data_IF_508523750138
#
_entry.id   IF_508523750138
#
_cell.length_a   1.000
_cell.length_b   1.000
_cell.length_c   1.000
_cell.angle_alpha   90.00
_cell.angle_beta   90.00
_cell.angle_gamma   90.00
#
_symmetry.space_group_name_H-M   'P 1'
#
loop_
_entity.id
_entity.type
_entity.pdbx_description
1 polymer ?
#
# COMPACT_ATOMS: atom_id res chain seq x y z
N UNK A 1 -3.83 -27.26 -5.95
CA UNK A 1 -3.76 -26.09 -5.18
C UNK A 1 -4.95 -25.35 -4.05
N UNK A 2 -4.65 -24.72 -2.85
CA UNK A 2 -5.16 -24.72 -2.13
C UNK A 2 -6.29 -23.57 -2.40
N UNK A 3 -7.74 -23.42 -2.08
CA UNK A 3 -8.62 -22.19 -2.35
C UNK A 3 -8.35 -21.60 -1.72
N UNK A 4 -8.06 -20.28 -2.35
CA UNK A 4 -7.66 -19.19 -2.02
C UNK A 4 -8.88 -18.07 -1.22
N UNK A 5 -10.06 -18.48 -1.76
CA UNK A 5 -11.70 -17.69 -1.19
C UNK A 5 -11.19 -17.19 0.81
N UNK A 6 -10.02 -17.96 1.75
CA UNK A 6 -10.44 -17.74 2.92
C UNK A 6 -9.29 -16.79 2.94
N UNK A 7 -8.10 -16.44 2.57
CA UNK A 7 -7.34 -15.32 2.27
C UNK A 7 -7.93 -14.00 1.62
N UNK A 8 -8.51 -13.94 0.58
CA UNK A 8 -9.69 -13.19 0.29
C UNK A 8 -10.45 -12.66 1.50
N UNK A 9 -11.47 -13.58 2.18
CA UNK A 9 -12.82 -13.04 3.03
C UNK A 9 -11.15 -12.09 4.26
N UNK A 10 -10.28 -12.77 4.87
CA UNK A 10 -9.44 -12.39 5.82
C UNK A 10 -8.99 -10.92 5.10
N UNK A 11 -8.56 -10.67 4.27
CA UNK A 11 -8.00 -9.41 3.62
C UNK A 11 -9.14 -8.21 3.33
N UNK A 12 -10.35 -8.69 3.56
CA UNK A 12 -11.25 -8.03 3.13
C UNK A 12 -12.11 -7.24 4.66
N UNK A 13 -11.65 -8.21 5.42
CA UNK A 13 -11.97 -8.07 7.11
C UNK A 13 -10.98 -7.29 7.54
N UNK A 14 -9.90 -7.07 7.71
CA UNK A 14 -8.18 -6.30 7.56
C UNK A 14 -8.50 -4.99 7.33
N UNK A 15 -9.17 -4.69 5.95
CA UNK A 15 -9.50 -3.81 5.30
C UNK A 15 -10.52 -2.71 6.03
N UNK A 16 -11.65 -3.61 6.06
CA UNK A 16 -12.84 -2.99 6.88
C UNK A 16 -12.08 -2.32 8.54
N UNK A 17 -10.97 -3.53 8.72
CA UNK A 17 -10.82 -3.15 10.50
C UNK A 17 -9.76 -1.89 10.63
N UNK A 18 -9.25 -1.87 9.21
CA UNK A 18 -8.06 -0.36 9.19
C UNK A 18 -8.93 0.77 8.72
N UNK A 19 -10.33 0.70 8.05
CA UNK A 19 -11.33 2.00 7.41
C UNK A 19 -11.44 2.28 8.70
N UNK A 20 -12.16 1.21 9.72
CA UNK A 20 -12.59 1.99 11.28
C UNK A 20 -11.56 2.61 11.97
N UNK A 21 -10.47 2.12 11.87
CA UNK A 21 -9.20 2.98 12.50
C UNK A 21 -9.43 4.48 12.32
N UNK A 22 -8.73 4.48 11.05
CA UNK A 22 -8.42 5.62 9.90
C UNK A 22 -9.66 6.63 9.81
N UNK A 23 -10.84 6.28 10.48
CA UNK A 23 -12.26 6.89 9.60
C UNK A 23 -12.59 7.70 11.10
N UNK A 24 -12.11 7.51 11.71
CA UNK A 24 -12.32 8.52 13.77
C UNK A 24 -10.69 9.58 13.29
N UNK A 25 -10.47 9.65 12.42
CA UNK A 25 -8.86 10.47 12.43
C UNK A 25 -9.75 11.71 12.13
N UNK A 26 -9.17 13.21 12.55
CA UNK A 26 -9.29 14.39 11.76
C UNK A 26 -8.61 14.83 10.54
N UNK A 27 -8.40 15.62 9.63
CA UNK A 27 -7.79 15.97 9.08
C UNK A 27 -6.01 16.26 9.31
N UNK A 28 -6.13 16.64 10.34
CA UNK A 28 -4.52 16.88 10.91
C UNK A 28 -3.99 15.52 11.29
N UNK A 29 -4.99 14.41 11.73
CA UNK A 29 -4.30 13.62 12.43
C UNK A 29 -3.58 12.57 11.44
N UNK A 30 -3.98 12.71 9.97
CA UNK A 30 -3.20 12.39 8.89
C UNK A 30 -1.62 12.29 8.94
N UNK A 31 -1.77 13.38 9.34
CA UNK A 31 -0.44 14.60 9.61
C UNK A 31 1.31 13.44 10.43
N UNK A 32 0.52 12.92 11.27
CA UNK A 32 0.71 12.34 12.59
C UNK A 32 2.28 11.06 12.15
N UNK A 33 3.46 10.99 12.82
CA UNK A 33 4.56 10.80 12.27
C UNK A 33 4.48 9.21 13.01
N UNK A 34 4.50 8.32 12.56
CA UNK A 34 4.65 6.66 12.68
C UNK A 34 6.45 6.34 13.18
N UNK A 35 6.40 5.05 14.11
CA UNK A 35 7.46 4.61 14.14
C UNK A 35 8.76 4.12 12.61
N UNK A 36 7.96 4.52 11.52
CA UNK A 36 8.72 4.32 10.28
C UNK A 36 9.24 5.92 10.24
N UNK A 37 10.52 6.10 10.11
CA UNK A 37 10.88 7.51 9.99
C UNK A 37 11.01 8.07 8.59
N UNK A 38 10.07 9.33 9.16
CA UNK A 38 9.78 9.48 7.61
C UNK A 38 8.28 9.90 7.04
N UNK A 39 8.04 9.44 7.92
CA UNK A 39 6.52 8.17 7.50
C UNK A 39 5.31 9.17 8.04
N UNK A 40 4.09 9.82 7.75
CA UNK A 40 2.97 9.94 8.49
C UNK A 40 1.76 9.12 8.43
N UNK A 41 0.65 8.72 9.01
CA UNK A 41 -0.10 8.07 8.67
C UNK A 41 -0.70 7.96 7.65
N UNK A 42 -1.12 9.55 6.57
CA UNK A 42 -0.82 9.17 5.10
C UNK A 42 -0.02 8.55 4.36
N UNK A 43 1.33 8.36 4.55
CA UNK A 43 2.48 7.93 4.16
C UNK A 43 1.83 6.38 4.34
N UNK A 44 1.15 5.64 5.71
CA UNK A 44 1.53 4.11 5.72
C UNK A 44 0.41 3.54 5.02
N UNK A 45 -1.22 4.67 4.88
CA UNK A 45 -2.07 4.40 3.67
C UNK A 45 -1.52 4.37 2.17
N UNK A 46 -0.86 4.90 1.92
CA UNK A 46 -0.99 5.76 0.93
C UNK A 46 0.45 4.35 0.39
N UNK A 47 0.90 3.38 1.07
CA UNK A 47 1.80 2.49 1.10
C UNK A 47 1.32 1.29 0.77
N UNK A 48 -0.29 0.84 1.35
CA UNK A 48 -0.70 -0.57 1.36
C UNK A 48 -1.86 0.06 0.17
N UNK A 49 -2.18 0.76 -0.34
CA UNK A 49 -3.18 1.58 -1.56
C UNK A 49 -1.98 1.09 -2.56
N UNK A 50 -1.07 1.88 -2.42
CA UNK A 50 0.41 1.13 -3.25
C UNK A 50 0.37 0.13 -4.09
N UNK A 51 0.47 -1.21 -2.60
CA UNK A 51 0.76 -2.26 -2.89
C UNK A 51 -0.31 -3.26 -3.26
N UNK A 52 -1.37 -2.96 -3.27
CA UNK A 52 -2.63 -3.70 -3.25
C UNK A 52 -2.70 -3.25 -5.16
N UNK A 53 -1.99 -2.04 -5.57
CA UNK A 53 -2.32 -1.51 -6.77
C UNK A 53 -1.33 -2.28 -7.82
N UNK A 54 -0.18 -2.61 -7.23
CA UNK A 54 1.37 -3.31 -7.77
C UNK A 54 0.57 -4.81 -7.80
N UNK A 55 0.05 -5.38 -6.78
CA UNK A 55 -0.47 -7.08 -6.65
C UNK A 55 -1.48 -6.99 -7.77
N UNK A 56 -2.61 -5.76 -7.64
CA UNK A 56 -3.25 -6.30 -8.75
C UNK A 56 -2.64 -5.83 -10.65
N UNK A 57 -2.07 -5.55 -10.94
CA UNK A 57 -1.08 -5.49 -11.67
C UNK A 57 -0.52 -6.24 -12.18
N UNK A 58 0.28 -7.29 -11.12
CA UNK A 58 1.25 -8.58 -11.40
C UNK A 58 0.41 -9.30 -12.16
N UNK A 59 -1.66 -9.43 -11.99
CA UNK A 59 -2.02 -10.89 -11.80
C UNK A 59 -3.14 -10.32 -13.39
N UNK A 60 -3.21 -9.17 -14.00
CA UNK A 60 -4.10 -8.82 -14.82
C UNK A 60 -3.05 -8.09 -15.82
N UNK A 61 -1.93 -7.65 -15.89
CA UNK A 61 -0.92 -6.99 -16.73
C UNK A 61 0.68 -7.04 -16.66
N UNK A 62 1.37 -8.46 -16.79
CA UNK A 62 2.35 -8.74 -16.77
C UNK A 62 3.41 -8.13 -17.56
N UNK A 63 3.54 -7.02 -18.35
CA UNK A 63 4.34 -6.20 -19.28
C UNK A 63 4.54 -5.00 -18.31
N UNK A 64 3.48 -4.70 -17.57
CA UNK A 64 2.83 -3.36 -16.87
C UNK A 64 3.75 -3.70 -15.82
N UNK A 65 3.43 -4.45 -15.24
CA UNK A 65 4.51 -5.32 -14.08
C UNK A 65 5.91 -5.34 -14.02
N UNK A 66 6.64 -6.28 -15.25
CA UNK A 66 7.40 -6.21 -15.60
C UNK A 66 8.51 -4.03 -15.34
N UNK A 67 7.38 -3.18 -16.57
CA UNK A 67 7.99 -2.25 -16.46
C UNK A 67 8.52 -1.48 -14.84
N UNK A 68 7.19 -1.75 -13.95
CA UNK A 68 6.65 -1.51 -12.41
C UNK A 68 8.24 -2.17 -11.81
N UNK A 69 8.46 -2.91 -11.97
CA UNK A 69 9.98 -3.84 -11.62
C UNK A 69 11.24 -3.54 -11.85
N UNK A 70 11.01 -2.82 -13.11
CA UNK A 70 12.03 -2.24 -13.75
C UNK A 70 12.33 -0.89 -12.96
N UNK A 71 11.47 -0.21 -12.72
CA UNK A 71 11.79 1.28 -11.89
C UNK A 71 12.54 0.98 -10.54
N UNK A 72 11.48 -0.48 -9.92
CA UNK A 72 11.95 -0.71 -8.62
C UNK A 72 13.35 -0.79 -8.53
N UNK A 73 13.90 -1.67 -9.20
CA UNK A 73 15.57 -2.05 -9.41
C UNK A 73 16.28 -1.01 -9.51
N UNK A 74 15.68 0.02 -10.38
CA UNK A 74 16.75 1.29 -10.27
C UNK A 74 16.98 1.45 -9.58
N UNK A 75 16.26 2.10 -8.65
CA UNK A 75 16.25 2.80 -7.10
C UNK A 75 15.33 1.97 -6.35
N UNK A 76 16.07 0.97 -5.55
CA UNK A 76 15.54 0.30 -4.67
C UNK A 76 14.89 0.56 -3.44
N UNK A 77 16.01 1.65 -2.96
CA UNK A 77 15.73 2.19 -1.49
C UNK A 77 15.26 2.92 -1.37
N UNK A 78 14.52 3.87 -2.65
CA UNK A 78 13.65 4.82 -2.82
C UNK A 78 12.50 4.65 -3.43
N UNK A 79 12.13 4.02 -4.53
CA UNK A 79 11.04 3.49 -4.76
C UNK A 79 9.79 3.35 -4.02
N UNK A 80 9.47 2.49 -2.61
CA UNK A 80 8.65 2.38 -1.90
C UNK A 80 8.29 3.83 -1.51
N UNK A 81 9.31 4.22 -0.92
CA UNK A 81 9.22 5.79 -0.51
C UNK A 81 8.53 6.90 -1.01
N UNK A 82 8.55 7.49 -2.43
CA UNK A 82 8.07 8.04 -3.03
C UNK A 82 6.88 7.67 -3.85
N UNK A 83 6.72 6.15 -3.93
CA UNK A 83 5.46 5.56 -3.49
C UNK A 83 4.20 5.97 -2.44
N UNK A 84 4.47 5.98 -1.44
CA UNK A 84 4.13 6.13 -0.23
C UNK A 84 3.85 8.15 -0.46
N UNK A 85 5.22 8.47 -0.55
CA UNK A 85 4.55 10.31 -0.79
C UNK A 85 4.07 10.56 -2.01
N UNK A 86 3.95 10.19 -3.02
CA UNK A 86 2.86 10.05 -4.05
C UNK A 86 1.62 10.29 -3.74
N UNK A 87 1.14 9.18 -2.73
CA UNK A 87 -0.54 9.04 -2.22
C UNK A 87 -0.62 9.62 -1.12
N UNK A 88 0.01 10.27 -0.32
CA UNK A 88 0.05 10.94 1.31
C UNK A 88 -0.32 12.30 1.44
#
# INVERSE_FOLDING_TARGET
>A
MADPTPVFDDLRQESEELDRLVARLGPGEWGLATPAPGWSVAHQIAHLAWTDRSALLAVTDADGFRELVEKALAEPDAFVDRGAEEGA
#
